data_IF_369831846064
#
_entry.id   IF_369831846064
#
_cell.length_a   1.000
_cell.length_b   1.000
_cell.length_c   1.000
_cell.angle_alpha   90.00
_cell.angle_beta   90.00
_cell.angle_gamma   90.00
#
_symmetry.space_group_name_H-M   'P 1'
#
loop_
_entity.id
_entity.type
_entity.pdbx_description
1 polymer ?
#
# COMPACT_ATOMS: atom_id res chain seq x y z
N UNK A 1 -15.47 -23.53 6.29
CA UNK A 1 -15.84 -24.42 4.67
C UNK A 1 -15.62 -24.02 3.52
N UNK A 2 -14.09 -24.62 2.90
CA UNK A 2 -13.96 -24.03 1.94
C UNK A 2 -14.58 -24.81 0.44
N UNK A 3 -15.02 -24.25 -0.24
CA UNK A 3 -15.80 -24.40 -1.54
C UNK A 3 -15.06 -24.60 -2.92
N UNK A 4 -14.20 -25.24 -3.73
CA UNK A 4 -13.63 -25.29 -4.95
C UNK A 4 -14.52 -25.72 -6.22
N UNK A 5 -14.32 -24.84 -7.39
CA UNK A 5 -14.95 -25.20 -8.15
C UNK A 5 -14.19 -25.13 -9.52
N UNK A 6 -13.80 -25.77 -10.48
CA UNK A 6 -13.20 -26.47 -11.44
C UNK A 6 -12.02 -25.46 -12.46
N UNK A 7 -10.78 -25.74 -13.05
CA UNK A 7 -10.18 -25.29 -13.73
C UNK A 7 -10.44 -24.72 -15.33
N UNK A 8 -10.48 -23.52 -14.96
CA UNK A 8 -10.17 -22.89 -16.55
C UNK A 8 -8.98 -21.86 -15.99
N UNK A 9 -8.36 -20.75 -17.17
CA UNK A 9 -7.80 -19.91 -16.50
C UNK A 9 -8.16 -18.35 -15.62
N UNK A 10 -9.28 -19.01 -14.47
CA UNK A 10 -10.22 -18.29 -13.93
C UNK A 10 -9.11 -17.92 -12.90
N UNK A 11 -9.66 -16.90 -12.56
CA UNK A 11 -9.59 -16.15 -11.16
C UNK A 11 -10.01 -16.60 -10.52
N UNK A 12 -9.31 -17.26 -9.33
CA UNK A 12 -9.43 -17.57 -8.03
C UNK A 12 -9.51 -16.77 -7.00
N UNK A 13 -10.57 -16.31 -5.86
CA UNK A 13 -10.46 -15.65 -5.02
C UNK A 13 -10.59 -16.16 -3.51
N UNK A 14 -10.33 -15.93 -2.56
CA UNK A 14 -9.85 -16.84 -1.32
C UNK A 14 -10.56 -15.53 -0.27
N UNK A 15 -11.07 -15.80 0.24
CA UNK A 15 -11.19 -14.50 1.93
C UNK A 15 -11.17 -15.45 2.90
N UNK A 16 -10.52 -15.07 3.93
CA UNK A 16 -10.06 -15.41 4.98
C UNK A 16 -10.47 -13.85 5.83
N UNK A 17 -11.03 -14.90 6.82
CA UNK A 17 -11.55 -13.95 8.06
C UNK A 17 -10.71 -13.96 9.19
N UNK A 18 -10.23 -13.29 10.53
CA UNK A 18 -9.00 -13.41 11.54
C UNK A 18 -9.95 -12.45 12.51
N UNK A 19 -9.95 -12.68 13.62
CA UNK A 19 -10.25 -12.06 14.71
C UNK A 19 -10.21 -12.42 16.24
N UNK A 20 -9.60 -10.93 16.45
CA UNK A 20 -9.01 -10.43 17.71
C UNK A 20 -9.26 -9.92 18.35
N UNK A 21 -9.37 -10.02 19.66
CA UNK A 21 -10.08 -8.68 20.95
C UNK A 21 -9.33 -7.37 20.24
N UNK A 22 -8.71 -7.37 19.66
CA UNK A 22 -8.13 -6.25 19.69
C UNK A 22 -8.03 -5.35 17.59
N UNK A 23 -8.55 -6.05 16.83
CA UNK A 23 -8.64 -6.35 15.93
C UNK A 23 -9.30 -7.47 15.00
N UNK A 24 -10.04 -7.03 13.60
CA UNK A 24 -10.69 -7.80 12.92
C UNK A 24 -10.13 -7.53 11.67
N UNK A 25 -9.23 -8.33 10.79
CA UNK A 25 -8.90 -8.17 9.90
C UNK A 25 -9.55 -9.27 8.35
N UNK A 26 -9.73 -8.88 7.46
CA UNK A 26 -10.73 -8.89 6.55
C UNK A 26 -9.66 -9.36 5.13
N UNK A 27 -9.23 -10.63 4.83
CA UNK A 27 -7.63 -10.65 3.67
C UNK A 27 -8.64 -11.44 2.65
N UNK A 28 -8.51 -11.14 1.57
CA UNK A 28 -9.44 -11.34 -0.23
C UNK A 28 -7.84 -11.72 -0.57
N UNK A 29 -7.26 -12.78 -1.09
CA UNK A 29 -5.82 -13.19 -2.48
C UNK A 29 -7.24 -13.64 -3.70
N UNK A 30 -6.80 -12.93 -4.60
CA UNK A 30 -6.78 -13.88 -6.18
C UNK A 30 -5.74 -13.99 -6.34
N UNK A 31 -6.15 -15.27 -7.23
CA UNK A 31 -4.88 -16.06 -7.96
C UNK A 31 -5.15 -16.15 -9.05
N UNK A 32 -4.30 -16.03 -9.93
CA UNK A 32 -4.70 -16.82 -11.71
C UNK A 32 -3.95 -18.09 -11.80
N UNK A 33 -4.38 -19.38 -12.19
CA UNK A 33 -3.89 -20.49 -11.81
C UNK A 33 -3.49 -20.39 -10.01
N UNK A 34 -2.42 -21.10 -10.17
CA UNK A 34 -1.47 -21.15 -8.56
C UNK A 34 -0.46 -19.64 -8.61
N UNK A 35 -0.65 -18.47 -9.21
CA UNK A 35 -0.32 -17.32 -9.03
C UNK A 35 -0.65 -16.02 -7.94
N UNK A 36 -0.85 -15.39 -7.10
CA UNK A 36 -0.90 -15.10 -6.36
C UNK A 36 -0.84 -13.71 -7.15
N UNK A 37 -2.05 -13.07 -7.65
CA UNK A 37 -1.93 -12.15 -8.40
C UNK A 37 -2.39 -10.20 -7.44
N UNK A 38 -3.34 -10.89 -6.53
CA UNK A 38 -3.50 -9.24 -5.71
C UNK A 38 -3.88 -10.11 -4.27
N UNK A 39 -3.11 -9.00 -2.89
CA UNK A 39 -3.78 -9.50 -1.89
C UNK A 39 -4.32 -8.31 -1.14
N UNK A 40 -5.70 -8.34 -1.07
CA UNK A 40 -6.31 -7.03 -0.32
C UNK A 40 -6.22 -7.26 1.03
N UNK A 41 -6.55 -6.36 1.90
CA UNK A 41 -6.66 -6.64 3.44
C UNK A 41 -7.14 -5.42 3.91
N UNK A 42 -8.43 -5.58 4.19
CA UNK A 42 -9.14 -4.93 5.45
C UNK A 42 -8.63 -4.53 6.99
N UNK A 43 -8.08 -4.28 7.78
CA UNK A 43 -8.47 -4.28 9.31
C UNK A 43 -9.27 -3.31 9.80
N UNK A 44 -9.86 -3.33 10.86
CA UNK A 44 -10.45 -2.56 11.94
C UNK A 44 -9.60 -3.51 13.44
N UNK A 45 -9.39 -2.16 13.75
CA UNK A 45 -8.72 -1.92 14.87
C UNK A 45 -9.51 -1.67 15.99
N UNK A 46 -9.90 -2.41 17.21
CA UNK A 46 -10.86 -1.98 18.29
C UNK A 46 -10.68 -0.80 19.01
N UNK A 47 -11.15 0.13 19.40
CA UNK A 47 -10.79 1.55 20.06
C UNK A 47 -12.25 2.09 20.23
N UNK A 48 -12.26 3.32 20.82
CA UNK A 48 -13.59 4.08 20.74
C UNK A 48 -14.13 4.72 19.70
N UNK A 49 -13.18 4.55 18.67
CA UNK A 49 -13.16 5.41 17.30
C UNK A 49 -12.20 4.33 16.79
N UNK A 50 -13.10 3.48 16.05
CA UNK A 50 -12.42 2.13 15.16
C UNK A 50 -11.67 2.41 14.14
N UNK A 51 -10.27 2.07 14.25
CA UNK A 51 -9.00 2.75 12.89
C UNK A 51 -10.00 1.39 11.10
N UNK A 52 -9.74 1.89 10.98
CA UNK A 52 -9.97 1.42 9.63
C UNK A 52 -8.55 1.44 8.76
N UNK A 53 -7.90 0.02 8.29
CA UNK A 53 -6.30 0.51 7.73
C UNK A 53 -7.05 -0.80 6.38
N UNK A 54 -6.52 -0.11 4.97
CA UNK A 54 -6.95 -0.89 4.09
C UNK A 54 -5.40 -0.81 3.39
N UNK A 55 -4.99 -2.27 2.91
CA UNK A 55 -4.18 -2.19 2.12
C UNK A 55 -4.00 -3.33 0.75
N UNK A 56 -3.67 -2.97 -0.38
CA UNK A 56 -3.53 -4.15 -1.59
C UNK A 56 -2.26 -4.42 -1.86
N UNK A 57 -1.93 -5.88 -2.12
CA UNK A 57 -0.57 -5.64 -2.52
C UNK A 57 -1.05 -6.64 -4.02
N UNK A 58 -0.29 -5.89 -5.51
CA UNK A 58 -0.37 -6.49 -6.57
C UNK A 58 0.99 -7.56 -6.85
N UNK A 59 1.08 -8.39 -7.51
CA UNK A 59 1.86 -9.32 -8.06
C UNK A 59 1.85 -9.60 -9.02
N UNK A 60 3.09 -9.85 -10.09
CA UNK A 60 3.66 -10.35 -11.14
C UNK A 60 4.97 -10.88 -11.13
N UNK A 61 4.40 -12.16 -11.56
CA UNK A 61 4.88 -13.41 -12.00
C UNK A 61 6.07 -13.62 -10.24
N UNK A 62 4.83 -13.56 -9.70
CA UNK A 62 4.92 -13.83 -8.00
C UNK A 62 6.12 -12.74 -7.51
N UNK A 63 6.65 -11.88 -7.68
CA UNK A 63 6.86 -10.71 -7.53
C UNK A 63 6.10 -9.53 -6.96
N UNK A 64 6.59 -8.94 -5.63
CA UNK A 64 5.35 -7.60 -5.30
C UNK A 64 5.91 -6.45 -6.58
N UNK A 65 4.88 -6.05 -7.78
CA UNK A 65 4.93 -4.79 -7.99
C UNK A 65 4.47 -3.14 -7.40
N UNK A 66 3.32 -4.01 -7.03
CA UNK A 66 2.73 -2.17 -6.27
C UNK A 66 1.67 -2.98 -5.23
N UNK A 67 2.05 -2.07 -4.12
CA UNK A 67 2.10 -2.30 -2.62
C UNK A 67 1.27 -0.75 -2.78
N UNK A 68 -0.30 -0.25 -2.22
CA UNK A 68 -1.32 1.02 -2.15
C UNK A 68 -1.83 0.12 -0.58
N UNK A 69 -1.87 1.14 0.73
CA UNK A 69 -2.59 1.70 1.50
C UNK A 69 -3.01 2.64 1.94
N UNK A 70 -4.08 2.41 2.68
CA UNK A 70 -4.46 4.06 3.75
C UNK A 70 -4.98 3.16 4.88
N UNK A 71 -4.87 4.96 5.63
CA UNK A 71 -5.64 4.48 6.62
C UNK A 71 -6.40 5.47 7.22
N UNK A 72 -7.50 5.46 7.83
CA UNK A 72 -8.81 5.98 8.12
C UNK A 72 -8.54 7.48 9.04
N UNK A 73 -7.05 7.34 9.95
CA UNK A 73 -7.35 8.44 10.87
C UNK A 73 -6.29 9.50 10.10
N UNK A 74 -5.42 9.00 9.67
CA UNK A 74 -4.73 9.85 8.69
C UNK A 74 -4.99 10.39 7.24
N UNK A 75 -6.21 9.41 6.59
CA UNK A 75 -6.60 9.94 5.71
C UNK A 75 -5.58 9.58 4.39
N UNK A 76 -4.69 9.70 5.11
CA UNK A 76 -3.06 9.26 3.85
C UNK A 76 -3.05 8.33 2.92
N UNK A 77 -3.37 8.24 1.48
CA UNK A 77 -3.18 7.13 0.43
C UNK A 77 -1.42 6.82 0.30
N UNK A 78 -1.09 5.89 0.54
CA UNK A 78 -0.19 5.94 -0.36
C UNK A 78 0.42 4.65 -1.38
N UNK A 79 1.04 4.74 -2.25
CA UNK A 79 1.36 3.85 -3.10
C UNK A 79 2.81 3.35 -3.53
N UNK A 80 3.28 2.35 -3.17
CA UNK A 80 5.15 2.17 -3.94
C UNK A 80 4.86 0.74 -4.92
N UNK A 81 5.59 1.35 -6.06
CA UNK A 81 5.65 1.16 -6.98
C UNK A 81 7.81 0.38 -6.87
N UNK A 82 7.30 -0.87 -6.97
CA UNK A 82 8.59 -2.11 -7.04
C UNK A 82 9.10 -3.00 -8.20
N UNK A 83 10.07 -2.58 -8.50
CA UNK A 83 10.70 -3.31 -9.84
C UNK A 83 11.97 -4.01 -8.80
N UNK A 84 12.08 -5.25 -10.15
CA UNK A 84 13.05 -6.56 -9.29
C UNK A 84 12.76 -6.47 -7.79
N UNK A 85 12.31 -6.29 -6.83
CA UNK A 85 11.60 -6.11 -5.54
C UNK A 85 12.73 -4.80 -4.80
N UNK A 86 13.21 -4.10 -5.53
CA UNK A 86 13.60 -2.71 -5.20
C UNK A 86 12.20 -1.56 -4.62
N UNK A 87 12.01 -0.88 -4.02
CA UNK A 87 11.12 0.63 -4.34
C UNK A 87 11.77 1.36 -5.40
N UNK A 88 11.23 1.45 -6.28
CA UNK A 88 12.03 2.74 -7.29
C UNK A 88 10.99 3.79 -7.32
N UNK A 89 9.49 3.80 -7.03
CA UNK A 89 8.85 5.20 -7.23
C UNK A 89 7.61 4.72 -5.73
N UNK A 90 7.35 6.40 -5.15
CA UNK A 90 6.73 6.38 -4.23
C UNK A 90 5.52 7.14 -4.29
N UNK A 91 4.02 7.09 -4.29
CA UNK A 91 3.31 8.39 -4.41
C UNK A 91 2.62 8.77 -3.32
N UNK A 92 2.02 9.54 -2.53
CA UNK A 92 1.40 9.56 -1.39
C UNK A 92 0.25 11.26 -1.91
N UNK A 93 -0.90 10.57 -1.60
CA UNK A 93 -2.40 11.43 -1.34
C UNK A 93 -2.34 11.84 0.00
N UNK A 94 -1.76 13.21 0.53
CA UNK A 94 -1.59 13.67 1.74
C UNK A 94 -2.75 14.40 2.22
N UNK A 95 -3.37 14.46 1.73
CA UNK A 95 -4.94 15.15 2.50
C UNK A 95 -5.91 14.26 1.82
N UNK A 96 -6.08 13.17 1.42
CA UNK A 96 -7.08 12.22 1.06
C UNK A 96 -7.90 12.03 0.45
N UNK A 97 -7.65 13.44 -0.57
CA UNK A 97 -9.05 13.87 -1.70
C UNK A 97 -8.79 12.84 -2.93
N UNK A 98 -7.90 11.81 -3.24
CA UNK A 98 -7.60 10.84 -4.40
C UNK A 98 -6.30 11.40 -5.65
N UNK A 99 -5.94 12.72 -4.88
CA UNK A 99 -5.09 12.75 -5.82
C UNK A 99 -3.80 12.42 -5.29
N UNK A 100 -2.89 12.09 -6.05
CA UNK A 100 -1.54 11.80 -5.44
C UNK A 100 -0.51 13.32 -5.83
N UNK A 101 -0.87 13.87 -4.57
CA UNK A 101 0.11 15.16 -5.03
C UNK A 101 1.97 14.78 -4.73
N UNK A 102 2.17 13.73 -4.32
CA UNK A 102 3.58 13.71 -4.02
C UNK A 102 3.80 11.99 -5.08
N UNK A 103 5.19 12.61 -5.19
CA UNK A 103 6.21 11.48 -5.96
C UNK A 103 7.56 11.76 -5.80
N UNK A 104 7.75 10.28 -5.49
CA UNK A 104 9.28 10.28 -4.56
C UNK A 104 9.88 9.38 -6.01
N UNK A 105 10.82 8.98 -6.57
CA UNK A 105 11.69 8.31 -7.19
C UNK A 105 12.91 7.83 -6.25
N UNK A 106 13.18 6.60 -6.42
CA UNK A 106 14.44 5.67 -5.90
C UNK A 106 15.63 5.45 -6.86
N UNK A 107 16.21 5.70 -6.29
CA UNK A 107 17.81 5.40 -7.05
C UNK A 107 18.30 3.90 -6.52
N UNK A 108 19.55 3.93 -7.12
CA UNK A 108 20.06 2.28 -6.67
C UNK A 108 20.43 2.95 -4.64
N UNK A 109 20.03 1.27 -4.24
CA UNK A 109 20.27 1.49 -3.27
C UNK A 109 19.80 2.10 -2.08
N UNK A 110 18.45 2.18 -2.98
CA UNK A 110 17.08 2.87 -1.94
C UNK A 110 17.23 4.19 -1.61
N UNK A 111 18.60 4.78 -2.20
CA UNK A 111 18.01 6.33 -1.51
C UNK A 111 17.32 7.20 -2.42
N UNK A 112 16.53 8.54 -2.06
CA UNK A 112 15.54 9.32 -2.89
C UNK A 112 16.12 9.73 -3.91
N UNK A 113 16.43 9.91 -4.85
CA UNK A 113 17.11 10.82 -6.30
C UNK A 113 16.29 11.91 -6.43
N UNK A 114 15.31 11.75 -6.24
CA UNK A 114 13.95 13.27 -6.83
C UNK A 114 12.24 13.08 -5.87
N UNK A 115 11.95 14.11 -5.63
CA UNK A 115 10.76 14.45 -5.47
C UNK A 115 10.34 15.22 -6.22
N UNK A 116 8.67 15.18 -6.13
CA UNK A 116 7.83 15.91 -7.06
C UNK A 116 6.57 16.06 -6.45
N UNK A 117 6.26 17.84 -6.71
CA UNK A 117 4.76 17.31 -6.62
C UNK A 117 3.76 18.14 -8.02
N UNK A 118 3.40 16.98 -8.32
CA UNK A 118 1.67 17.34 -8.92
C UNK A 118 0.79 18.29 -8.53
N UNK A 119 0.58 19.33 -9.99
CA UNK A 119 -0.24 20.74 -9.05
C UNK A 119 -1.14 20.09 -10.06
N UNK A 120 -2.60 20.95 -9.43
CA UNK A 120 -3.95 20.44 -10.26
C UNK A 120 -4.08 20.84 -11.63
N UNK A 121 -3.29 21.25 -12.11
CA UNK A 121 -3.29 21.65 -13.33
C UNK A 121 -2.25 21.58 -14.24
N UNK A 122 -1.90 19.68 -14.11
CA UNK A 122 -1.54 19.15 -14.44
C UNK A 122 0.50 19.58 -14.50
N UNK A 123 0.33 20.18 -14.00
CA UNK A 123 2.41 20.35 -13.62
C UNK A 123 2.93 20.08 -12.75
N UNK A 124 3.97 19.57 -12.87
CA UNK A 124 5.17 18.90 -11.70
C UNK A 124 6.15 20.12 -11.40
N UNK A 125 6.16 20.08 -9.78
CA UNK A 125 7.04 21.23 -9.35
C UNK A 125 8.22 20.16 -8.88
N UNK A 126 9.65 20.35 -9.02
CA UNK A 126 10.85 19.67 -8.40
C UNK A 126 10.84 20.49 -6.96
N UNK A 127 10.58 19.21 -6.07
CA UNK A 127 11.21 19.65 -4.64
C UNK A 127 12.55 19.40 -4.32
N UNK A 128 12.55 20.50 -3.62
CA UNK A 128 13.98 20.72 -2.65
C UNK A 128 14.16 19.89 -1.49
N UNK A 129 15.33 20.02 -0.74
CA UNK A 129 15.98 19.71 0.56
C UNK A 129 14.83 19.38 1.49
N UNK A 130 14.01 20.91 1.82
CA UNK A 130 13.22 21.03 2.34
C UNK A 130 12.05 19.74 2.49
N UNK A 131 11.41 19.77 1.20
CA UNK A 131 10.48 19.01 0.70
C UNK A 131 10.69 17.43 1.14
N UNK A 132 12.13 17.05 1.24
CA UNK A 132 11.97 15.65 1.22
C UNK A 132 11.99 15.40 2.90
N UNK A 133 12.17 16.41 3.56
CA UNK A 133 11.95 16.50 5.63
C UNK A 133 10.67 16.17 5.40
N UNK A 134 9.80 17.17 4.98
CA UNK A 134 8.45 17.11 5.00
C UNK A 134 7.46 15.73 4.79
N UNK A 135 8.41 15.15 3.17
CA UNK A 135 7.89 13.86 3.05
C UNK A 135 8.38 12.75 3.92
N UNK A 136 9.31 12.98 4.51
CA UNK A 136 10.19 11.46 5.47
C UNK A 136 9.24 11.68 6.64
N UNK A 137 8.63 12.96 7.08
CA UNK A 137 7.78 13.04 8.09
C UNK A 137 6.48 11.95 8.03
N UNK A 138 5.68 12.22 6.76
CA UNK A 138 4.77 11.66 6.54
C UNK A 138 5.14 9.98 6.10
N UNK A 139 6.46 9.92 5.48
CA UNK A 139 6.44 8.18 5.13
C UNK A 139 6.80 7.46 6.76
N UNK A 140 7.11 8.23 7.23
CA UNK A 140 7.56 7.48 8.93
C UNK A 140 6.57 7.05 9.46
N UNK A 141 5.29 8.13 9.17
CA UNK A 141 4.41 7.84 9.97
C UNK A 141 3.09 6.90 9.27
N UNK A 142 3.53 6.60 8.28
CA UNK A 142 2.87 5.48 7.37
C UNK A 142 3.85 4.00 7.79
N UNK A 143 5.13 3.81 7.31
CA UNK A 143 6.01 3.14 8.00
C UNK A 143 5.88 2.54 9.58
N UNK A 144 5.30 3.36 10.64
CA UNK A 144 5.11 3.27 11.87
C UNK A 144 3.87 1.92 11.44
N UNK A 145 2.65 2.74 11.20
CA UNK A 145 1.43 1.83 10.88
C UNK A 145 2.11 0.20 9.88
N UNK A 146 2.77 0.83 9.12
CA UNK A 146 3.26 -0.85 7.99
C UNK A 146 4.22 -1.49 9.20
N UNK A 147 5.09 -1.36 9.95
CA UNK A 147 6.29 -1.72 11.09
C UNK A 147 5.37 -2.84 12.02
N UNK A 148 4.05 -1.81 12.72
CA UNK A 148 2.87 -2.61 13.58
C UNK A 148 2.40 -3.90 12.73
N UNK A 149 2.13 -3.65 11.36
CA UNK A 149 1.49 -4.65 10.18
C UNK A 149 2.73 -5.98 10.33
N UNK A 150 3.63 -5.36 9.88
CA UNK A 150 4.94 -6.48 9.42
C UNK A 150 5.57 -7.22 10.31
N UNK A 151 5.18 -6.56 11.73
CA UNK A 151 6.03 -7.63 12.96
C UNK A 151 5.32 -9.06 12.87
N UNK A 152 4.67 -9.19 12.10
CA UNK A 152 4.26 -10.89 11.59
C UNK A 152 5.14 -11.58 10.20
N UNK A 153 6.11 -11.76 11.26
CA UNK A 153 7.12 -12.77 10.89
C UNK A 153 7.46 -13.74 12.20
#
# INVERSE_FOLDING_TARGET
MVSFAQTNDTERTVVKVQETEREKRTITEVFKGDKLIRKHVEAVRAGEKPVVVKYTRYYQDGKEVLFESWDSRSKVTIRYFMAETRLVMAETDYDGDGWFEWVVLYGDGGNVEAVFKRTRNGGIEVLEEDALATWKEGSNLARGIMGELFKER
#
